data_IF_385890831168
#
_entry.id   IF_385890831168
#
_cell.length_a   1.000
_cell.length_b   1.000
_cell.length_c   1.000
_cell.angle_alpha   90.00
_cell.angle_beta   90.00
_cell.angle_gamma   90.00
#
_symmetry.space_group_name_H-M   'P 1'
#
loop_
_entity.id
_entity.type
_entity.pdbx_description
1 polymer ?
#
# COMPACT_ATOMS: atom_id res chain seq x y z
N UNK A 1 -1.28 -25.34 1.50
CA UNK A 1 -0.56 -23.95 0.92
C UNK A 1 -1.41 -23.46 0.37
N UNK A 2 -2.69 -22.26 1.09
CA UNK A 2 -3.67 -21.67 0.61
C UNK A 2 -3.01 -20.04 0.64
N UNK A 3 -3.18 -20.18 -1.00
CA UNK A 3 -2.74 -18.75 -1.40
C UNK A 3 -4.12 -17.64 -1.32
N UNK A 4 -3.76 -16.58 -0.41
CA UNK A 4 -4.95 -15.92 -0.41
C UNK A 4 -5.46 -15.26 -1.35
N UNK A 5 -6.50 -15.06 -1.90
CA UNK A 5 -7.50 -14.31 -2.90
C UNK A 5 -7.09 -12.89 -3.24
N UNK A 6 -5.92 -12.44 -4.36
CA UNK A 6 -5.92 -11.09 -4.75
C UNK A 6 -7.18 -11.21 -4.90
N UNK A 7 -7.82 -10.15 -4.22
CA UNK A 7 -9.09 -9.04 -5.23
C UNK A 7 -8.91 -8.60 -6.44
N UNK A 8 -9.42 -8.51 -7.43
CA UNK A 8 -9.31 -8.13 -8.89
C UNK A 8 -9.54 -6.67 -8.62
N UNK A 9 -7.95 -5.97 -8.39
CA UNK A 9 -8.11 -4.49 -8.34
C UNK A 9 -8.73 -3.91 -9.42
N UNK A 10 -9.64 -2.82 -8.87
CA UNK A 10 -10.11 -2.02 -9.70
C UNK A 10 -9.32 -1.47 -10.78
N UNK A 11 -9.19 -1.75 -12.03
CA UNK A 11 -8.15 -1.49 -12.91
C UNK A 11 -8.88 0.37 -12.94
N UNK A 12 -7.46 1.29 -12.66
CA UNK A 12 -8.17 2.52 -12.36
C UNK A 12 -7.40 2.76 -13.86
N UNK A 13 -8.86 3.71 -14.17
CA UNK A 13 -9.09 3.64 -15.58
C UNK A 13 -8.23 4.26 -16.38
N UNK A 14 -7.53 4.12 -17.29
CA UNK A 14 -6.53 5.11 -18.23
C UNK A 14 -7.02 6.44 -18.20
N UNK A 15 -5.95 7.09 -17.64
CA UNK A 15 -6.34 9.01 -17.18
C UNK A 15 -6.09 9.07 -18.85
N UNK A 16 -7.34 9.24 -19.35
CA UNK A 16 -7.03 9.59 -21.36
C UNK A 16 -6.72 11.07 -21.04
N UNK A 17 -4.90 10.69 -21.35
CA UNK A 17 -4.64 12.40 -21.66
C UNK A 17 -5.35 13.16 -22.22
N UNK A 18 -5.90 14.15 -22.01
CA UNK A 18 -6.01 15.41 -22.25
C UNK A 18 -5.20 16.19 -22.97
N UNK A 19 -4.51 15.74 -24.43
CA UNK A 19 -3.29 16.85 -24.97
C UNK A 19 -3.97 17.90 -25.62
N UNK A 20 -3.42 18.30 -24.95
CA UNK A 20 -4.04 19.78 -25.15
C UNK A 20 -2.73 20.59 -26.43
N UNK A 21 -3.44 20.17 -27.66
CA UNK A 21 -2.27 20.71 -28.97
C UNK A 21 -2.66 22.04 -28.95
N UNK A 22 -1.85 23.03 -28.77
CA UNK A 22 -1.89 24.38 -28.90
C UNK A 22 -0.83 24.59 -29.92
N UNK A 23 -1.35 25.24 -31.13
CA UNK A 23 0.06 26.19 -32.28
C UNK A 23 1.14 24.69 -32.11
N UNK A 24 0.60 23.95 -32.72
CA UNK A 24 1.85 22.67 -33.03
C UNK A 24 2.75 22.26 -31.92
N UNK A 25 2.46 23.12 -30.87
CA UNK A 25 3.35 22.70 -29.38
C UNK A 25 2.72 21.35 -28.54
N UNK A 26 3.38 20.66 -27.97
CA UNK A 26 2.67 19.55 -27.29
C UNK A 26 2.67 20.54 -25.18
N UNK A 27 2.00 20.53 -25.17
CA UNK A 27 1.84 21.05 -23.69
C UNK A 27 1.76 19.45 -22.90
N UNK A 28 2.82 19.36 -22.30
CA UNK A 28 2.95 18.13 -21.44
C UNK A 28 2.20 18.31 -20.08
N UNK A 29 1.10 17.80 -20.32
CA UNK A 29 0.33 17.65 -19.12
C UNK A 29 1.06 17.05 -17.90
N UNK A 30 1.86 17.81 -16.70
CA UNK A 30 2.44 16.77 -16.08
C UNK A 30 1.25 15.54 -14.93
N UNK A 31 1.18 14.43 -14.87
CA UNK A 31 0.53 13.24 -14.06
C UNK A 31 0.78 12.67 -13.22
N UNK A 32 0.09 12.32 -12.27
CA UNK A 32 0.31 11.56 -11.19
C UNK A 32 0.32 10.06 -11.83
N UNK A 33 1.41 9.23 -11.71
CA UNK A 33 1.01 8.21 -11.51
C UNK A 33 1.56 6.88 -10.53
N UNK A 34 0.78 6.10 -10.34
CA UNK A 34 0.92 5.17 -9.04
C UNK A 34 1.12 3.85 -9.74
N UNK A 35 2.29 3.36 -8.72
CA UNK A 35 2.86 1.50 -8.83
C UNK A 35 1.65 0.87 -8.27
N UNK A 36 1.34 -0.91 -8.50
CA UNK A 36 1.05 -1.30 -7.51
C UNK A 36 1.48 -1.40 -5.81
N UNK A 37 0.08 -1.65 -5.56
CA UNK A 37 -0.07 -1.69 -3.35
C UNK A 37 1.07 -3.05 -3.39
N UNK A 38 1.96 -2.89 -2.19
CA UNK A 38 3.00 -3.52 -1.89
C UNK A 38 1.92 -4.21 -0.66
N UNK A 39 3.02 -5.09 -0.44
CA UNK A 39 1.71 -6.25 0.80
C UNK A 39 1.84 -6.04 1.81
N UNK A 40 0.94 -6.17 2.65
CA UNK A 40 -0.12 -5.91 3.78
C UNK A 40 0.66 -5.84 5.09
N UNK A 41 1.72 -5.03 5.29
CA UNK A 41 2.76 -4.61 6.26
C UNK A 41 1.75 -5.93 7.64
N UNK A 42 1.04 -6.55 8.06
CA UNK A 42 0.89 -7.19 8.71
C UNK A 42 -0.79 -7.89 8.44
N UNK A 43 -0.01 -9.34 8.39
CA UNK A 43 -1.13 -10.40 7.42
C UNK A 43 -2.05 -10.65 8.56
N UNK A 44 -2.71 -10.38 9.91
CA UNK A 44 -3.81 -10.27 10.75
C UNK A 44 -3.51 -9.39 11.63
N UNK A 45 -4.37 -8.61 12.18
CA UNK A 45 -5.29 -7.37 13.00
C UNK A 45 -5.61 -6.37 11.93
N UNK A 46 -6.02 -5.33 12.66
CA UNK A 46 -6.61 -3.89 12.41
C UNK A 46 -5.70 -3.00 12.22
N UNK A 47 -4.15 -3.68 12.26
CA UNK A 47 -3.11 -2.37 12.25
C UNK A 47 -2.60 -2.27 11.12
N UNK A 48 -2.89 -3.25 10.03
CA UNK A 48 -2.04 -3.48 8.84
C UNK A 48 -1.90 -2.12 8.10
N UNK A 49 -1.00 -1.73 7.39
CA UNK A 49 -0.80 -1.02 5.64
C UNK A 49 -0.23 -1.18 5.01
N UNK A 50 -0.56 -1.27 4.02
CA UNK A 50 0.03 -1.13 1.86
C UNK A 50 0.55 0.27 1.98
N UNK A 51 1.69 -0.09 1.15
CA UNK A 51 2.26 1.12 0.73
C UNK A 51 2.19 1.23 -0.78
N UNK A 52 2.12 2.24 -1.57
CA UNK A 52 2.87 2.60 -3.00
C UNK A 52 3.25 3.27 -3.52
N UNK A 53 4.33 3.61 -4.39
CA UNK A 53 4.91 5.00 -4.94
C UNK A 53 3.99 5.41 -5.59
N UNK A 54 3.63 6.48 -5.30
CA UNK A 54 3.40 7.90 -6.40
C UNK A 54 4.55 8.72 -6.63
N UNK A 55 4.49 8.82 -8.45
CA UNK A 55 5.71 9.61 -8.52
C UNK A 55 4.60 10.68 -9.84
N UNK A 56 4.91 12.19 -9.69
CA UNK A 56 4.67 13.00 -10.42
C UNK A 56 5.40 12.70 -12.12
N UNK A 57 5.01 12.14 -13.06
CA UNK A 57 5.58 11.67 -14.29
C UNK A 57 5.18 13.18 -15.21
N UNK A 58 6.42 13.42 -16.31
CA UNK A 58 6.85 14.11 -17.73
C UNK A 58 6.57 13.49 -18.94
N UNK A 59 5.85 13.23 -19.28
CA UNK A 59 5.41 12.74 -20.73
C UNK A 59 6.06 13.35 -21.28
N UNK A 60 7.42 12.12 -22.18
CA UNK A 60 8.26 12.55 -23.23
C UNK A 60 7.64 12.14 -24.83
N UNK A 61 8.11 12.86 -25.81
CA UNK A 61 8.06 12.29 -26.98
C UNK A 61 8.40 11.41 -27.80
N UNK A 62 9.61 10.49 -26.58
CA UNK A 62 9.48 8.97 -27.40
C UNK A 62 8.40 8.22 -26.43
N UNK A 63 7.42 8.67 -25.88
CA UNK A 63 6.43 7.85 -25.22
C UNK A 63 6.90 7.33 -24.09
N UNK A 64 8.13 7.62 -23.34
CA UNK A 64 8.68 7.71 -22.16
C UNK A 64 8.43 8.79 -21.09
N UNK A 65 8.12 8.37 -20.02
CA UNK A 65 7.61 8.70 -18.90
C UNK A 65 9.27 9.04 -17.57
N UNK A 66 9.26 10.72 -17.89
CA UNK A 66 10.83 11.13 -16.54
C UNK A 66 9.66 11.66 -15.19
N UNK A 67 10.14 11.17 -14.23
CA UNK A 67 10.28 11.62 -12.82
C UNK A 67 10.40 12.92 -12.98
N UNK A 68 9.22 13.79 -12.41
CA UNK A 68 10.08 15.39 -12.13
C UNK A 68 8.97 15.63 -10.59
N UNK A 69 9.38 16.56 -9.92
CA UNK A 69 8.85 17.65 -8.89
C UNK A 69 7.77 17.26 -8.25
N UNK A 70 6.96 17.11 -7.63
CA UNK A 70 5.44 16.80 -7.12
C UNK A 70 4.94 18.07 -7.00
N UNK A 71 5.49 19.36 -7.42
CA UNK A 71 4.91 20.42 -7.64
C UNK A 71 4.33 20.67 -8.97
N UNK A 72 4.98 20.04 -9.91
CA UNK A 72 4.30 20.37 -11.43
C UNK A 72 3.34 19.45 -11.97
N UNK A 73 3.06 18.89 -10.93
CA UNK A 73 1.48 18.12 -10.74
C UNK A 73 0.42 18.27 -10.17
N UNK A 74 -0.70 19.18 -11.14
CA UNK A 74 -1.78 19.34 -10.65
C UNK A 74 -2.92 18.29 -9.85
N UNK A 75 -3.33 19.33 -9.25
CA UNK A 75 -4.40 18.18 -8.45
C UNK A 75 -4.64 17.14 -6.80
N UNK A 76 -5.36 16.84 -6.69
CA UNK A 76 -4.18 15.91 -5.77
C UNK A 76 -3.67 14.89 -5.57
N UNK A 77 -2.60 14.54 -4.44
CA UNK A 77 -1.89 13.87 -4.55
C UNK A 77 -2.15 11.92 -3.97
N UNK A 78 -2.65 11.21 -5.33
CA UNK A 78 -2.39 9.73 -5.19
C UNK A 78 -2.37 9.11 -3.37
N UNK A 79 -3.02 8.58 -2.59
CA UNK A 79 -2.86 8.13 -1.56
C UNK A 79 -1.34 7.15 -1.76
N UNK A 80 -0.06 7.30 -1.38
CA UNK A 80 0.76 6.10 -0.98
C UNK A 80 0.94 5.54 0.43
N UNK A 81 -0.04 5.02 1.39
CA UNK A 81 -0.45 4.51 2.11
C UNK A 81 -1.91 4.02 2.70
N UNK A 82 -2.26 3.20 2.67
CA UNK A 82 -3.61 2.62 2.52
C UNK A 82 -3.51 1.70 4.31
N UNK A 83 -4.88 1.40 4.82
CA UNK A 83 -5.10 0.63 5.77
C UNK A 83 -5.60 -0.94 4.91
N UNK A 84 -4.89 -2.00 5.89
CA UNK A 84 -5.14 -3.28 5.52
C UNK A 84 -5.29 -3.93 6.15
N UNK A 85 -6.09 -5.70 5.83
CA UNK A 85 -6.04 -6.28 7.05
C UNK A 85 -6.84 -6.47 7.96
N UNK A 86 -7.95 -6.94 8.44
CA UNK A 86 -9.18 -6.70 9.67
C UNK A 86 -9.56 -7.91 9.86
N UNK A 87 -8.78 -9.26 9.55
CA UNK A 87 -8.94 -10.43 10.20
C UNK A 87 -8.48 -10.40 11.68
N UNK A 88 -9.00 -11.27 12.83
CA UNK A 88 -8.27 -11.42 13.67
C UNK A 88 -6.96 -12.04 13.93
N UNK A 89 -6.12 -11.70 14.75
CA UNK A 89 -4.81 -12.66 15.14
C UNK A 89 -5.16 -13.79 15.82
N UNK A 90 -4.65 -15.07 15.07
CA UNK A 90 -4.55 -16.16 15.82
C UNK A 90 -4.59 -15.91 17.31
N UNK A 91 -4.85 -16.73 17.92
CA UNK A 91 -4.68 -16.22 19.72
C UNK A 91 -3.67 -16.83 20.14
N UNK A 92 -2.89 -15.92 20.69
CA UNK A 92 -1.34 -16.33 21.15
C UNK A 92 -1.32 -17.32 22.57
N UNK A 93 -1.58 -18.38 23.01
CA UNK A 93 -0.97 -18.89 24.68
C UNK A 93 0.23 -18.19 24.63
N UNK A 94 -0.34 -17.55 25.89
CA UNK A 94 1.07 -17.25 27.08
C UNK A 94 1.63 -17.98 27.71
N UNK A 95 2.23 -18.51 27.79
CA UNK A 95 2.93 -19.26 28.78
C UNK A 95 3.74 -18.23 30.16
N UNK A 96 3.03 -18.94 31.59
CA UNK A 96 3.80 -17.93 32.65
C UNK A 96 4.35 -18.84 33.04
N UNK A 97 5.69 -18.46 33.77
CA UNK A 97 6.64 -19.31 34.79
C UNK A 97 6.09 -20.15 35.46
N UNK A 98 6.27 -21.35 35.75
CA UNK A 98 5.51 -22.16 36.72
C UNK A 98 5.88 -21.54 38.12
N UNK A 99 4.87 -21.60 38.97
CA UNK A 99 5.59 -21.21 40.51
C UNK A 99 5.83 -22.59 41.07
N UNK A 100 6.92 -22.50 42.19
CA UNK A 100 7.21 -24.03 42.90
C UNK A 100 6.05 -24.38 44.13
N UNK A 101 5.39 -25.26 44.11
CA UNK A 101 4.50 -25.62 45.03
C UNK A 101 5.18 -25.97 45.91
N UNK A 102 5.59 -25.72 47.25
CA UNK A 102 6.54 -25.80 48.42
C UNK A 102 5.28 -27.62 48.95
N UNK A 103 5.78 -28.66 48.57
CA UNK A 103 5.25 -29.43 49.94
C UNK A 103 5.15 -30.18 50.96
N UNK A 104 5.07 -28.77 51.78
CA UNK A 104 5.10 -28.98 53.16
C UNK A 104 3.68 -28.73 54.11
N UNK A 105 2.43 -29.61 53.16
CA UNK A 105 1.52 -30.20 54.60
C UNK A 105 1.04 -30.93 54.18
N UNK A 106 1.60 -32.47 54.36
CA UNK A 106 1.46 -33.48 54.72
C UNK A 106 2.26 -34.42 56.05
N UNK A 107 2.24 -33.98 56.85
CA UNK A 107 2.52 -34.73 57.95
C UNK A 107 1.55 -35.07 58.93
N UNK A 108 1.42 -36.19 58.59
CA UNK A 108 -0.05 -37.45 59.38
C UNK A 108 0.47 -37.38 60.57
#
# INVERSE_FOLDING_TARGET
LEHPATRPGVKSGSVLSCKIVLNSTVFSIFSWITEEWEHCTRTCGSSGYQLRSVRCVQPLHDGTNRSVHTKYCIGDKPESRRPCNRSPCPAQWKTSSWSEVSMDKFVM
#
